data_IF_071299564550
#
_entry.id   IF_071299564550
#
_cell.length_a   1.000
_cell.length_b   1.000
_cell.length_c   1.000
_cell.angle_alpha   90.00
_cell.angle_beta   90.00
_cell.angle_gamma   90.00
#
_symmetry.space_group_name_H-M   'P 1'
#
loop_
_entity.id
_entity.type
_entity.pdbx_description
1 polymer ?
#
# COMPACT_ATOMS: atom_id res chain seq x y z
N UNK A 1 19.63 6.75 5.32
CA UNK A 1 19.18 5.61 4.17
C UNK A 1 18.88 6.85 2.85
N UNK A 2 19.30 6.23 2.03
CA UNK A 2 19.11 6.73 0.79
C UNK A 2 17.81 6.32 -0.01
N UNK A 3 17.43 5.34 0.27
CA UNK A 3 16.08 4.71 -0.26
C UNK A 3 16.63 3.54 -0.85
N UNK A 4 17.98 2.94 -0.78
CA UNK A 4 18.66 2.13 -2.14
C UNK A 4 18.87 0.61 -1.44
N UNK A 5 19.07 1.09 -0.24
CA UNK A 5 19.71 0.01 0.44
C UNK A 5 18.03 -0.90 0.69
N UNK A 6 17.26 -1.76 0.03
CA UNK A 6 16.43 -2.79 0.11
C UNK A 6 16.81 -4.45 -0.20
N UNK A 7 15.79 -5.28 0.37
CA UNK A 7 15.76 -6.44 0.62
C UNK A 7 14.50 -7.03 0.03
N UNK A 8 14.05 -7.57 -0.83
CA UNK A 8 13.50 -8.52 -1.17
C UNK A 8 12.48 -9.89 0.21
N UNK A 9 11.44 -10.12 0.72
CA UNK A 9 11.24 -10.56 1.18
C UNK A 9 9.88 -11.82 0.57
N UNK A 10 10.62 -12.93 0.64
CA UNK A 10 9.72 -13.92 -0.10
C UNK A 10 8.32 -14.19 0.66
N UNK A 11 7.15 -14.54 -0.34
CA UNK A 11 5.98 -14.56 0.64
C UNK A 11 5.35 -15.29 -0.37
N UNK A 12 4.06 -15.58 0.00
CA UNK A 12 2.70 -17.00 -0.70
C UNK A 12 1.59 -16.55 -0.73
N UNK A 13 1.72 -15.09 -0.23
CA UNK A 13 0.17 -14.12 -0.46
C UNK A 13 -0.46 -13.63 -1.75
N UNK A 14 -1.79 -13.44 -2.01
CA UNK A 14 -2.03 -13.25 -3.10
C UNK A 14 -1.38 -12.30 -4.00
N UNK A 15 -1.04 -11.21 -3.36
CA UNK A 15 -0.66 -10.40 -4.74
C UNK A 15 0.73 -10.44 -4.86
N UNK A 16 1.06 -10.23 -3.95
CA UNK A 16 2.65 -10.07 -3.56
C UNK A 16 3.66 -11.68 -3.18
N UNK A 17 4.20 -12.53 -4.46
CA UNK A 17 4.93 -13.60 -4.03
C UNK A 17 6.36 -13.44 -3.68
N UNK A 18 6.61 -11.77 -3.45
CA UNK A 18 7.78 -11.01 -2.62
C UNK A 18 7.22 -9.51 -2.30
N UNK A 19 7.73 -9.32 -1.42
CA UNK A 19 7.52 -7.92 -0.54
C UNK A 19 8.86 -6.79 -0.63
N UNK A 20 9.45 -6.09 -1.49
CA UNK A 20 10.35 -5.10 -1.24
C UNK A 20 10.35 -3.99 -0.19
N UNK A 21 11.16 -4.23 0.78
CA UNK A 21 11.24 -3.08 1.97
C UNK A 21 12.99 -3.12 2.30
N UNK A 22 13.04 -1.95 2.89
CA UNK A 22 14.28 -1.28 3.50
C UNK A 22 15.21 -2.35 4.33
N UNK A 23 16.22 -2.73 3.95
CA UNK A 23 17.14 -3.66 4.98
C UNK A 23 17.79 -3.21 5.80
N UNK A 24 17.02 -2.76 7.14
CA UNK A 24 17.28 -2.36 8.51
C UNK A 24 17.39 -3.73 9.46
N UNK A 25 16.42 -4.44 9.37
CA UNK A 25 16.11 -5.70 10.15
C UNK A 25 17.39 -5.96 10.88
N UNK A 26 18.61 -6.23 10.32
CA UNK A 26 19.55 -7.20 10.86
C UNK A 26 20.60 -6.11 11.06
N UNK A 27 20.25 -4.20 11.18
CA UNK A 27 21.21 -3.22 11.60
C UNK A 27 20.32 -2.94 12.73
N UNK A 28 19.04 -3.20 13.66
CA UNK A 28 18.41 -2.85 14.77
C UNK A 28 18.13 -4.27 15.48
N UNK A 29 18.21 -3.71 17.39
CA UNK A 29 18.07 -4.76 17.85
C UNK A 29 16.72 -4.75 18.17
N UNK A 30 16.25 -3.59 18.10
CA UNK A 30 14.34 -3.81 18.29
C UNK A 30 13.69 -2.42 17.27
N UNK A 31 12.18 -2.83 17.74
CA UNK A 31 11.57 -1.49 16.74
C UNK A 31 10.15 -0.91 17.88
N UNK A 32 10.55 0.24 17.73
CA UNK A 32 9.20 1.31 18.25
C UNK A 32 8.59 1.80 16.38
N UNK A 33 7.24 1.26 16.80
CA UNK A 33 6.59 1.72 15.79
C UNK A 33 5.30 2.70 16.25
N UNK A 34 5.41 3.57 16.06
CA UNK A 34 4.51 5.18 16.59
C UNK A 34 4.15 5.38 15.37
N UNK A 35 2.82 5.47 15.59
CA UNK A 35 1.97 5.53 14.35
C UNK A 35 0.67 6.68 15.14
N UNK A 36 0.46 7.73 13.76
CA UNK A 36 -0.61 8.29 14.08
C UNK A 36 -2.12 8.07 13.42
N UNK A 37 -3.09 7.62 14.67
CA UNK A 37 -4.21 6.83 14.00
C UNK A 37 -5.44 8.19 13.90
N UNK A 38 -5.74 8.15 12.66
CA UNK A 38 -6.48 8.94 11.68
C UNK A 38 -6.87 8.97 10.52
N UNK A 39 -7.66 9.22 9.68
CA UNK A 39 -8.32 8.88 8.49
C UNK A 39 -7.15 8.32 7.05
N UNK A 40 -8.00 8.04 6.14
CA UNK A 40 -6.79 7.66 4.74
C UNK A 40 -8.27 7.58 3.78
N UNK A 41 -7.53 8.43 2.58
CA UNK A 41 -8.32 8.18 1.34
C UNK A 41 -8.64 6.64 0.66
N UNK A 42 -7.40 6.19 0.96
CA UNK A 42 -7.85 4.86 0.18
C UNK A 42 -7.98 3.54 1.48
N UNK A 43 -7.60 4.14 2.34
CA UNK A 43 -7.85 3.00 3.43
C UNK A 43 -8.54 2.86 4.69
N UNK A 44 -9.64 4.25 4.41
CA UNK A 44 -10.51 4.84 5.91
C UNK A 44 -9.88 5.41 6.71
N UNK A 45 -9.07 4.33 7.25
CA UNK A 45 -8.25 5.17 8.44
C UNK A 45 -6.97 4.96 8.44
N UNK A 46 -5.53 5.35 8.56
CA UNK A 46 -4.04 4.84 8.77
C UNK A 46 -4.00 4.64 10.42
N UNK A 47 -3.09 3.64 10.86
CA UNK A 47 -2.74 3.27 12.03
C UNK A 47 -1.38 2.34 11.97
N UNK A 48 -1.40 1.45 13.17
CA UNK A 48 -0.16 0.44 12.98
C UNK A 48 0.17 0.15 12.10
N UNK A 49 -1.17 -0.53 10.82
CA UNK A 49 -0.89 -1.95 9.77
C UNK A 49 -0.23 -1.16 9.25
N UNK A 50 -0.79 0.19 8.72
CA UNK A 50 -0.73 1.15 7.33
C UNK A 50 0.93 1.85 7.58
N UNK A 51 1.32 2.35 8.91
CA UNK A 51 2.94 2.88 8.91
C UNK A 51 3.45 1.45 9.00
N UNK A 52 2.98 0.40 9.73
CA UNK A 52 4.41 -0.60 9.42
C UNK A 52 4.81 -1.25 7.53
N UNK A 53 3.65 -1.10 7.16
CA UNK A 53 3.35 -1.56 5.46
C UNK A 53 3.68 0.13 4.83
N UNK A 54 4.05 0.50 4.77
CA UNK A 54 3.93 1.94 4.07
C UNK A 54 5.50 2.46 4.67
N UNK A 55 5.56 2.79 5.98
CA UNK A 55 7.10 2.46 6.20
C UNK A 55 7.99 2.01 6.06
N UNK A 56 7.98 0.50 5.68
CA UNK A 56 9.17 -0.13 5.31
C UNK A 56 9.38 -0.52 3.72
N UNK A 57 8.18 -0.25 3.16
CA UNK A 57 7.89 -0.19 1.45
C UNK A 57 8.97 0.48 1.21
N UNK A 58 9.82 -0.24 0.34
CA UNK A 58 10.80 0.97 -1.06
C UNK A 58 9.42 1.09 -2.03
N UNK A 59 10.10 2.41 -2.51
CA UNK A 59 9.44 2.81 -3.40
C UNK A 59 8.75 2.12 -4.96
N UNK A 60 9.48 1.41 -4.91
CA UNK A 60 8.98 0.84 -6.26
C UNK A 60 7.50 -0.26 -5.05
N UNK A 61 7.74 -1.02 -4.15
CA UNK A 61 6.09 -1.49 -3.69
C UNK A 61 5.69 -0.54 -2.96
N UNK A 62 5.84 0.72 -2.50
CA UNK A 62 4.85 1.93 -2.49
C UNK A 62 3.95 1.97 -3.67
N UNK A 63 4.72 1.98 -4.56
CA UNK A 63 3.93 1.86 -6.55
C UNK A 63 3.03 1.06 -7.14
N UNK A 64 4.02 -0.35 -6.19
CA UNK A 64 3.02 -1.55 -6.69
C UNK A 64 1.74 -2.07 -5.92
N UNK A 65 1.36 -1.17 -4.74
CA UNK A 65 0.52 -1.07 -3.60
C UNK A 65 -0.87 -0.42 -3.94
N UNK A 66 -0.18 1.12 -4.82
CA UNK A 66 -1.17 1.64 -5.23
C UNK A 66 -1.68 1.61 -6.57
N UNK A 67 -0.73 0.79 -7.41
CA UNK A 67 -1.11 0.72 -8.69
C UNK A 67 -0.82 -0.88 -8.93
N UNK A 68 -1.73 -1.85 -9.16
CA UNK A 68 -1.86 -2.56 -10.94
C UNK A 68 -1.31 -1.73 -11.45
N UNK A 69 0.25 -1.44 -12.08
CA UNK A 69 0.45 -0.62 -13.52
C UNK A 69 -0.37 -1.06 -13.99
N UNK A 70 -1.45 -0.63 -14.41
CA UNK A 70 -2.15 -1.05 -15.67
C UNK A 70 -1.92 0.40 -17.12
N UNK A 71 -1.20 0.04 -17.57
CA UNK A 71 -0.90 1.06 -18.98
C UNK A 71 -2.25 1.46 -19.06
N UNK A 72 -2.45 2.81 -19.08
CA UNK A 72 -3.76 3.27 -19.54
C UNK A 72 -3.08 4.32 -21.18
N UNK A 73 -3.29 3.21 -22.03
CA UNK A 73 -2.90 4.00 -23.63
C UNK A 73 -3.85 5.28 -23.59
N UNK A 74 -3.59 6.30 -24.62
CA UNK A 74 -3.67 7.26 -25.08
C UNK A 74 -3.56 7.38 -26.54
N UNK A 75 -4.75 6.46 -27.18
CA UNK A 75 -4.40 6.00 -28.87
C UNK A 75 -4.03 7.38 -29.76
N UNK A 76 -3.97 8.56 -29.45
CA UNK A 76 -3.95 9.76 -30.41
C UNK A 76 -2.16 10.00 -30.36
N UNK A 77 -2.11 9.91 -28.97
CA UNK A 77 -0.66 10.05 -28.79
C UNK A 77 0.59 8.79 -29.14
N UNK A 78 -0.17 7.33 -29.60
CA UNK A 78 0.27 6.48 -29.92
C UNK A 78 0.92 6.46 -31.25
N UNK A 79 2.22 5.97 -31.32
CA UNK A 79 2.87 6.06 -32.23
C UNK A 79 2.80 4.07 -33.20
N UNK A 80 2.56 3.38 -32.05
CA UNK A 80 2.75 1.77 -32.47
C UNK A 80 3.99 1.84 -32.51
N UNK A 81 5.17 2.03 -31.94
CA UNK A 81 6.49 1.69 -31.77
C UNK A 81 6.94 0.92 -31.47
N UNK A 82 6.10 -0.29 -30.46
CA UNK A 82 6.52 -1.40 -29.75
C UNK A 82 6.94 -1.47 -28.70
N UNK A 83 8.24 -0.11 -28.05
CA UNK A 83 8.80 0.42 -27.23
C UNK A 83 8.39 -0.81 -25.78
N UNK A 84 6.80 -0.45 -25.54
CA UNK A 84 6.68 -0.55 -24.15
C UNK A 84 6.56 -2.09 -23.78
N UNK A 85 6.48 -2.90 -25.36
CA UNK A 85 6.51 -4.40 -25.67
C UNK A 85 7.61 -5.10 -24.76
N UNK A 86 9.20 -4.02 -25.93
CA UNK A 86 10.32 -4.62 -25.90
C UNK A 86 10.51 -4.94 -24.57
N UNK A 87 10.63 -3.55 -23.39
CA UNK A 87 10.81 -3.12 -22.31
C UNK A 87 10.27 -4.11 -21.30
N UNK A 88 8.88 -5.07 -21.88
CA UNK A 88 8.20 -5.47 -21.13
C UNK A 88 9.06 -6.99 -20.28
N UNK A 89 9.64 -7.00 -18.96
CA UNK A 89 10.05 -8.05 -18.28
C UNK A 89 9.71 -9.68 -18.21
N UNK A 90 8.19 -9.17 -18.27
CA UNK A 90 7.10 -10.67 -17.92
C UNK A 90 6.14 -11.35 -19.31
N UNK A 91 6.83 -10.05 -20.68
CA UNK A 91 5.95 -9.94 -21.70
C UNK A 91 4.19 -10.24 -21.14
N UNK A 92 3.98 -8.94 -20.47
CA UNK A 92 2.65 -8.77 -20.42
C UNK A 92 1.96 -7.75 -21.31
N UNK A 93 3.06 -6.96 -21.99
CA UNK A 93 2.85 -6.12 -23.10
C UNK A 93 3.10 -7.04 -24.64
N UNK A 94 1.67 -6.89 -25.06
CA UNK A 94 2.31 -6.93 -26.74
C UNK A 94 1.75 -6.75 -27.95
N UNK A 95 1.40 -6.71 -29.29
CA UNK A 95 0.61 -6.15 -29.95
C UNK A 95 0.00 -6.89 -30.44
N UNK A 96 -1.69 -6.01 -30.37
CA UNK A 96 -2.73 -5.95 -30.97
C UNK A 96 -2.79 -6.73 -31.92
N UNK A 97 -4.02 -6.99 -32.49
CA UNK A 97 -3.98 -6.96 -34.53
C UNK A 97 -4.39 -5.76 -34.71
N UNK A 98 -5.08 -4.84 -34.20
CA UNK A 98 -5.19 -3.59 -34.30
C UNK A 98 -3.68 -2.28 -34.76
N UNK A 99 -2.67 -3.11 -34.31
CA UNK A 99 -1.15 -2.46 -34.06
C UNK A 99 -0.80 -1.56 -32.68
N UNK A 100 -1.77 -1.77 -31.60
CA UNK A 100 -1.87 -1.33 -30.89
C UNK A 100 -1.05 -1.70 -29.96
N UNK A 101 -0.49 -1.45 -28.94
CA UNK A 101 -0.12 -2.60 -27.34
C UNK A 101 -1.34 -2.36 -26.58
N UNK A 102 -1.21 -4.09 -26.31
CA UNK A 102 -2.77 -4.55 -25.56
C UNK A 102 -1.54 -4.96 -24.73
N UNK A 103 -2.33 -4.85 -23.22
CA UNK A 103 -1.44 -5.18 -21.64
C UNK A 103 -2.32 -5.95 -20.88
N UNK A 104 -1.91 -7.60 -21.16
CA UNK A 104 -2.11 -8.55 -19.95
C UNK A 104 -1.77 -8.00 -18.66
N UNK A 105 -3.10 -8.18 -17.28
CA UNK A 105 -2.64 -7.36 -15.95
C UNK A 105 -3.12 -8.59 -15.73
N UNK A 106 -2.83 -9.54 -15.75
CA UNK A 106 -2.48 -10.59 -14.65
C UNK A 106 -1.08 -11.14 -14.76
N UNK A 107 -0.78 -11.11 -16.05
CA UNK A 107 0.68 -10.98 -16.18
C UNK A 107 1.22 -9.52 -15.76
N UNK A 108 1.05 -8.67 -15.91
CA UNK A 108 1.63 -7.24 -15.46
C UNK A 108 1.94 -7.43 -14.20
N UNK A 109 3.16 -7.24 -13.60
CA UNK A 109 3.76 -7.58 -12.41
C UNK A 109 3.90 -5.76 -11.57
N UNK A 110 3.60 -4.79 -12.37
CA UNK A 110 3.44 -3.35 -11.48
C UNK A 110 4.58 -2.71 -11.77
N UNK A 111 5.34 -2.89 -13.07
CA UNK A 111 6.91 -2.37 -12.52
C UNK A 111 6.92 -1.21 -13.60
N UNK A 112 6.08 -0.73 -14.63
CA UNK A 112 6.04 0.55 -15.16
C UNK A 112 6.69 1.15 -16.27
N UNK A 113 7.90 -0.19 -16.41
CA UNK A 113 8.61 0.03 -17.55
C UNK A 113 8.23 0.37 -19.09
N UNK A 114 7.03 0.11 -19.11
CA UNK A 114 6.31 0.24 -20.55
C UNK A 114 5.92 1.74 -20.67
N UNK A 115 5.25 2.59 -19.45
CA UNK A 115 4.90 3.98 -19.28
C UNK A 115 6.34 4.60 -19.41
N UNK A 116 7.57 4.35 -19.10
CA UNK A 116 8.47 5.14 -18.31
C UNK A 116 9.38 5.08 -19.71
N UNK A 117 9.70 4.14 -20.42
CA UNK A 117 10.01 4.53 -21.88
C UNK A 117 9.58 4.72 -22.88
N UNK A 118 8.35 4.64 -22.66
CA UNK A 118 7.13 5.23 -23.71
C UNK A 118 7.48 7.20 -24.30
N UNK A 119 8.05 6.74 -25.67
CA UNK A 119 9.09 7.91 -25.90
C UNK A 119 7.75 9.07 -26.06
N UNK A 120 6.64 8.65 -26.92
CA UNK A 120 5.50 9.95 -26.81
C UNK A 120 4.58 10.00 -25.64
N UNK A 121 5.36 9.73 -24.34
CA UNK A 121 4.17 9.84 -23.20
C UNK A 121 2.82 9.46 -23.49
N UNK A 122 2.60 8.24 -24.18
CA UNK A 122 1.51 7.71 -24.71
C UNK A 122 0.37 7.04 -23.34
N UNK A 123 1.27 6.29 -22.78
CA UNK A 123 1.06 5.86 -21.82
C UNK A 123 1.09 6.55 -20.57
N UNK A 124 -0.24 6.04 -19.37
CA UNK A 124 -0.38 6.51 -18.04
C UNK A 124 -0.30 5.58 -17.31
N UNK A 125 -0.08 5.89 -15.88
CA UNK A 125 -0.62 4.76 -14.76
C UNK A 125 -1.90 4.99 -14.32
N UNK A 126 -3.22 3.96 -14.38
CA UNK A 126 -4.04 3.65 -14.16
C UNK A 126 -3.82 4.01 -12.82
N UNK A 127 -4.37 4.74 -11.65
CA UNK A 127 -4.32 4.75 -10.57
C UNK A 127 -6.06 4.23 -10.04
N UNK A 128 -6.85 4.04 -10.79
CA UNK A 128 -7.81 3.11 -10.37
C UNK A 128 -7.49 1.80 -9.88
N UNK A 129 -7.12 1.15 -8.82
CA UNK A 129 -6.56 0.09 -8.06
C UNK A 129 -8.00 -0.21 -7.05
N UNK A 130 -8.92 -1.16 -7.12
CA UNK A 130 -10.00 -1.34 -6.00
C UNK A 130 -9.83 -1.12 -4.50
N UNK A 131 -10.03 -0.08 -4.43
CA UNK A 131 -10.00 0.26 -2.61
C UNK A 131 -9.72 -0.88 -1.30
N UNK A 132 -10.25 -2.34 -1.82
CA UNK A 132 -10.18 -4.06 -1.94
C UNK A 132 -8.94 -3.94 -1.79
N UNK A 133 -8.50 -4.08 -3.36
CA UNK A 133 -7.18 -4.54 -3.73
C UNK A 133 -5.51 -3.89 -3.00
N UNK A 134 -5.96 -2.40 -2.94
CA UNK A 134 -5.30 -1.96 -2.18
C UNK A 134 -5.27 -2.11 -0.58
N UNK A 135 -6.45 -2.26 0.28
CA UNK A 135 -6.05 -2.70 1.19
C UNK A 135 -5.60 -3.88 1.71
N UNK A 136 -5.95 -5.26 0.66
CA UNK A 136 -5.19 -6.64 0.50
C UNK A 136 -3.67 -6.34 0.67
N UNK A 137 -3.18 -5.59 -0.34
CA UNK A 137 -1.72 -5.42 -0.59
C UNK A 137 -1.02 -4.62 0.40
N UNK A 138 -1.62 -3.88 1.00
CA UNK A 138 -1.35 -2.94 2.37
C UNK A 138 -1.18 -4.22 2.90
N UNK A 139 -1.85 -4.98 3.37
CA UNK A 139 -1.89 -6.14 4.74
C UNK A 139 -0.84 -7.22 4.30
N UNK A 140 -0.83 -7.46 3.08
CA UNK A 140 0.57 -8.36 2.87
C UNK A 140 1.87 -7.75 2.90
N UNK A 141 1.88 -6.52 2.59
CA UNK A 141 3.16 -5.57 3.12
C UNK A 141 3.69 -5.53 4.34
N UNK A 142 2.49 -5.43 5.47
CA UNK A 142 2.61 -4.99 6.57
C UNK A 142 2.82 -6.97 7.10
N UNK A 143 2.19 -7.88 7.45
CA UNK A 143 2.51 -8.97 7.22
C UNK A 143 4.08 -9.46 7.28
N UNK A 144 4.45 -8.92 5.91
CA UNK A 144 5.68 -9.55 5.54
C UNK A 144 6.73 -8.86 6.32
N UNK A 145 6.97 -7.92 6.79
CA UNK A 145 7.18 -7.29 7.54
C UNK A 145 7.00 -7.42 9.11
N UNK A 146 5.79 -7.46 9.51
CA UNK A 146 6.02 -7.95 11.12
C UNK A 146 6.67 -9.70 11.20
N UNK A 147 6.69 -10.41 10.45
CA UNK A 147 7.60 -11.80 10.64
C UNK A 147 8.66 -11.26 10.69
N UNK A 148 9.41 -9.96 10.46
CA UNK A 148 10.80 -10.08 10.54
C UNK A 148 11.03 -9.32 11.59
N UNK A 149 9.80 -8.96 12.51
CA UNK A 149 10.44 -7.78 13.84
C UNK A 149 9.22 -8.07 14.94
N UNK A 150 8.49 -8.82 14.82
CA UNK A 150 7.55 -9.40 15.90
C UNK A 150 7.90 -9.69 17.35
N UNK A 151 8.96 -10.21 17.36
CA UNK A 151 9.43 -10.72 19.07
C UNK A 151 10.31 -9.74 19.22
N UNK A 152 10.39 -8.88 18.82
CA UNK A 152 11.27 -7.19 19.53
C UNK A 152 10.79 -5.99 19.01
N UNK A 153 9.38 -6.17 18.73
CA UNK A 153 8.87 -4.66 18.48
C UNK A 153 7.99 -4.11 19.94
N UNK A 154 7.63 -2.89 20.09
CA UNK A 154 6.64 -2.29 20.18
C UNK A 154 5.85 -1.21 19.68
N UNK A 155 4.40 -0.93 20.04
CA UNK A 155 3.95 -0.14 18.76
C UNK A 155 2.94 0.78 19.68
N UNK A 156 2.62 1.62 19.30
CA UNK A 156 2.36 2.77 20.18
C UNK A 156 1.37 3.72 18.93
N UNK A 157 -0.02 4.10 19.11
CA UNK A 157 -1.03 4.50 18.16
C UNK A 157 -0.96 6.21 18.79
N UNK A 158 -0.97 6.82 18.40
CA UNK A 158 -1.37 8.68 18.70
C UNK A 158 -2.65 8.77 18.35
N UNK A 159 -3.72 9.01 19.40
CA UNK A 159 -5.25 8.77 18.93
C UNK A 159 -4.93 10.43 19.42
N UNK A 160 -4.32 11.23 18.86
CA UNK A 160 -4.11 12.73 19.07
C UNK A 160 -4.59 13.73 18.01
N UNK A 161 -4.96 14.55 17.77
CA UNK A 161 -5.53 15.14 16.71
C UNK A 161 -5.76 14.43 15.15
N UNK A 162 -6.77 13.59 15.42
CA UNK A 162 -7.48 12.51 14.27
C UNK A 162 -8.26 13.36 13.09
N UNK A 163 -7.29 13.36 12.29
CA UNK A 163 -7.93 13.96 10.88
C UNK A 163 -8.17 13.33 9.63
N UNK A 164 -8.94 14.26 8.97
CA UNK A 164 -9.90 13.84 7.71
C UNK A 164 -8.90 13.00 6.69
N UNK A 165 -7.48 13.77 6.72
CA UNK A 165 -6.35 13.10 5.49
C UNK A 165 -5.35 12.61 6.02
N UNK A 166 -4.56 12.28 5.27
CA UNK A 166 -3.02 11.40 5.95
C UNK A 166 -2.14 12.80 5.90
N UNK A 167 -1.50 12.72 7.00
CA UNK A 167 -0.71 13.72 7.48
C UNK A 167 0.31 13.58 6.33
N UNK A 168 0.95 13.08 5.20
CA UNK A 168 1.22 13.65 3.90
C UNK A 168 0.34 14.09 3.11
N UNK A 169 -0.81 14.29 3.01
CA UNK A 169 -1.89 15.13 2.38
C UNK A 169 -1.35 16.62 2.56
N UNK A 170 -0.89 17.35 1.56
CA UNK A 170 -1.39 18.80 1.60
C UNK A 170 -2.33 19.53 1.44
N UNK A 171 -2.43 20.41 2.08
CA UNK A 171 -4.01 21.17 2.65
C UNK A 171 -4.34 21.23 3.46
N UNK A 172 -5.55 21.52 3.59
CA UNK A 172 -6.34 21.97 5.21
C UNK A 172 -7.12 20.05 5.28
N UNK A 173 -6.49 19.62 6.73
CA UNK A 173 -6.80 18.67 6.86
C UNK A 173 -7.95 18.88 8.61
N UNK A 174 -8.92 19.12 8.26
CA UNK A 174 -10.14 19.19 9.42
C UNK A 174 -9.78 17.56 10.48
N UNK A 175 -9.80 18.09 12.12
CA UNK A 175 -9.82 17.21 12.46
C UNK A 175 -11.58 16.91 12.74
N UNK A 176 -11.48 15.46 12.84
CA UNK A 176 -12.98 14.64 12.76
C UNK A 176 -13.05 13.55 13.97
N UNK A 177 -12.22 13.82 15.20
CA UNK A 177 -12.51 13.57 16.26
C UNK A 177 -11.81 14.12 17.19
N UNK A 178 -12.15 13.74 18.59
CA UNK A 178 -11.08 14.56 19.69
C UNK A 178 -10.19 13.81 20.08
N UNK A 179 -9.22 14.39 21.07
CA UNK A 179 -8.28 13.48 21.47
C UNK A 179 -8.54 12.22 22.51
N UNK A 180 -7.84 10.94 22.26
CA UNK A 180 -7.96 9.84 23.27
C UNK A 180 -6.95 9.34 23.82
N UNK A 181 -5.71 10.35 23.28
CA UNK A 181 -4.42 9.92 24.46
C UNK A 181 -3.39 9.37 23.68
N UNK A 182 -2.66 8.20 23.93
CA UNK A 182 -1.74 7.37 23.08
C UNK A 182 -2.53 5.49 23.78
N UNK A 183 -2.34 4.91 22.90
CA UNK A 183 -2.29 3.56 23.27
C UNK A 183 -1.09 2.99 22.86
N UNK A 184 -1.03 1.77 23.23
CA UNK A 184 0.60 1.29 23.65
C UNK A 184 -0.28 -0.70 23.40
N UNK A 185 0.62 -0.80 22.53
CA UNK A 185 0.38 -2.67 22.26
C UNK A 185 1.65 -3.35 21.56
N UNK A 186 1.30 -5.03 21.28
CA UNK A 186 2.50 -5.97 21.08
C UNK A 186 2.24 -6.17 19.77
N UNK A 187 1.16 -6.06 19.26
CA UNK A 187 0.35 -6.45 17.55
C UNK A 187 -0.06 -5.16 17.46
N UNK A 188 0.05 -4.94 15.89
CA UNK A 188 -0.29 -3.92 14.63
C UNK A 188 -1.82 -4.30 14.13
N UNK A 189 -2.17 -5.40 14.26
CA UNK A 189 -3.82 -5.49 14.39
C UNK A 189 -4.49 -4.95 15.44
N UNK A 190 -3.97 -5.72 16.49
CA UNK A 190 -4.89 -5.27 17.69
C UNK A 190 -5.08 -4.03 18.42
N UNK A 191 -3.85 -3.14 18.16
CA UNK A 191 -3.57 -1.98 18.62
C UNK A 191 -4.80 -1.15 17.63
N UNK A 192 -4.82 -1.52 16.31
CA UNK A 192 -5.52 -0.20 15.28
C UNK A 192 -6.96 -1.02 15.57
N UNK A 193 -7.25 -2.36 16.14
CA UNK A 193 -8.76 -2.92 16.28
C UNK A 193 -9.36 -1.60 17.81
N UNK A 194 -8.54 -1.71 18.97
CA UNK A 194 -8.55 -1.03 19.74
C UNK A 194 -8.92 0.56 19.68
N UNK A 195 -8.02 0.89 18.72
CA UNK A 195 -7.67 2.53 18.19
C UNK A 195 -9.19 2.71 17.49
N UNK A 196 -9.93 2.06 16.80
CA UNK A 196 -10.84 1.98 16.59
C UNK A 196 -12.55 1.81 17.28
N UNK A 197 -12.54 0.91 18.54
CA UNK A 197 -13.12 0.31 19.34
C UNK A 197 -13.71 1.80 20.09
N UNK A 198 -12.12 2.57 20.33
CA UNK A 198 -12.42 3.38 21.49
C UNK A 198 -12.83 5.03 20.55
N UNK A 199 -12.48 4.96 19.27
CA UNK A 199 -12.79 6.65 18.26
C UNK A 199 -14.36 6.30 17.82
N UNK A 200 -14.57 4.84 17.83
CA UNK A 200 -15.64 4.22 16.92
C UNK A 200 -15.55 4.74 15.21
N UNK A 201 -16.24 3.87 14.38
CA UNK A 201 -16.17 3.82 12.76
C UNK A 201 -16.48 5.22 12.08
N UNK A 202 -17.43 5.60 13.00
CA UNK A 202 -18.67 6.75 12.69
C UNK A 202 -17.65 8.23 12.06
N UNK A 203 -16.57 8.68 12.64
CA UNK A 203 -15.58 9.58 11.91
C UNK A 203 -15.35 8.95 10.41
N UNK A 204 -14.49 7.71 10.48
CA UNK A 204 -13.75 7.36 9.11
C UNK A 204 -14.70 7.09 8.11
N UNK A 205 -16.51 6.49 8.68
CA UNK A 205 -17.48 6.50 7.52
C UNK A 205 -17.89 7.50 6.75
N UNK A 206 -17.88 8.97 8.11
CA UNK A 206 -18.09 10.23 7.13
C UNK A 206 -17.11 10.34 6.69
N UNK A 207 -16.23 10.51 7.00
CA UNK A 207 -14.53 11.14 6.13
C UNK A 207 -14.58 10.11 5.01
N UNK A 208 -14.84 8.69 4.61
CA UNK A 208 -14.01 8.20 3.66
C UNK A 208 -15.44 6.87 3.34
N UNK A 209 -16.89 7.50 2.95
CA UNK A 209 -18.27 6.34 2.97
C UNK A 209 -17.96 5.47 1.77
N UNK A 210 -17.33 5.53 0.86
CA UNK A 210 -16.71 4.29 -0.19
C UNK A 210 -15.86 3.19 -0.14
N UNK A 211 -14.98 3.75 1.07
CA UNK A 211 -13.52 2.86 1.20
C UNK A 211 -14.01 1.68 2.53
N UNK A 212 -13.78 0.59 2.04
CA UNK A 212 -13.87 -0.31 2.98
C UNK A 212 -13.33 -0.88 3.53
N UNK A 213 -13.14 -0.41 4.13
CA UNK A 213 -11.69 -0.29 5.59
C UNK A 213 -11.63 -1.43 5.81
N UNK A 214 -12.95 -2.01 6.66
CA UNK A 214 -13.04 -2.98 7.03
C UNK A 214 -12.27 -4.45 6.78
N UNK A 215 -11.73 -4.38 5.26
CA UNK A 215 -11.48 -5.36 4.78
C UNK A 215 -9.71 -5.30 5.15
N UNK A 216 -9.38 -4.51 5.72
CA UNK A 216 -7.90 -4.55 6.49
C UNK A 216 -7.52 -5.72 7.34
N UNK A 217 -8.95 -5.82 8.32
CA UNK A 217 -9.20 -6.84 9.34
C UNK A 217 -9.32 -8.12 9.03
N UNK A 218 -10.06 -8.44 8.17
CA UNK A 218 -11.33 -9.66 7.47
C UNK A 218 -9.43 -9.94 6.82
N UNK A 219 -9.03 -9.19 5.86
CA UNK A 219 -7.69 -10.54 5.20
C UNK A 219 -6.39 -10.52 6.30
N UNK A 220 -5.97 -9.64 7.04
CA UNK A 220 -5.40 -9.85 7.96
C UNK A 220 -5.57 -11.20 8.73
N UNK A 221 -6.82 -11.61 9.03
CA UNK A 221 -7.22 -12.65 9.52
C UNK A 221 -6.83 -13.66 8.54
N UNK A 222 -7.59 -13.64 7.17
CA UNK A 222 -7.77 -14.55 5.96
C UNK A 222 -6.43 -14.96 5.73
N UNK A 223 -5.20 -13.91 5.54
CA UNK A 223 -3.70 -14.87 5.52
C UNK A 223 -2.87 -14.75 6.53
N UNK A 224 -3.42 -15.34 8.12
CA UNK A 224 -2.77 -15.18 9.18
C UNK A 224 -2.02 -14.32 9.91
N UNK A 225 -2.28 -12.62 9.94
CA UNK A 225 -1.52 -11.75 9.90
C UNK A 225 -2.34 -11.51 11.58
N UNK A 226 -3.14 -11.82 11.73
CA UNK A 226 -3.93 -11.92 12.81
C UNK A 226 -4.44 -12.98 13.25
N UNK A 227 -4.65 -14.03 14.78
CA UNK A 227 -5.14 -15.01 14.89
C UNK A 227 -6.90 -14.56 15.24
N UNK A 228 -7.55 -15.39 15.53
CA UNK A 228 -9.17 -15.55 15.44
C UNK A 228 -8.87 -15.41 17.68
#
# INVERSE_FOLDING_TARGET
MDGRSVVDLPTDYRHFPAVQVANVFDKADGFVIFSHFKGHMEAGFGGAMKNLSMGFASRAQKQRMHADVRPLLNPEKCTKCGTCVEVCPTGAAQIGHDGFPFYDLEVCVGCAQCIGFCPMMALRINWETDATVFQEKLMETAAAVWRKIEGRTVLINALVNITFECDCWPGDNPVIYSDQGFLGAYHPVHIDEESLRIVGSEPFDKAHPDIPWQRQFSYAREIGFAAD
#
